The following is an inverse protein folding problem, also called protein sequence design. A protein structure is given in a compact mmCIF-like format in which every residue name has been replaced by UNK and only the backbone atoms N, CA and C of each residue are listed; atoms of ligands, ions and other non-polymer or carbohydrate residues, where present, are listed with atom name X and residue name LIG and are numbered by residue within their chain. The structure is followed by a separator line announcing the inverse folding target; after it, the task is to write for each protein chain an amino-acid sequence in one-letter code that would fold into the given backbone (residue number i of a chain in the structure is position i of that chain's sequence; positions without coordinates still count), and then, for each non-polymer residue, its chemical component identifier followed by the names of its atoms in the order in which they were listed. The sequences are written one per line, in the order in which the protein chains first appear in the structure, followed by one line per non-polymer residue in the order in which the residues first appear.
data_IF_453544572097
#
_entry.id   IF_453544572097
#
_cell.length_a   1.000
_cell.length_b   1.000
_cell.length_c   1.000
_cell.angle_alpha   90.00
_cell.angle_beta   90.00
_cell.angle_gamma   90.00
#
_symmetry.space_group_name_H-M   'P 1'
#
loop_
_entity.id
_entity.type
_entity.pdbx_description
1 polymer ?
#
# COMPACT_ATOMS: atom_id res chain seq x y z
N UNK A 1 11.91 12.17 -51.84
CA UNK A 1 13.72 11.86 -51.07
C UNK A 1 13.98 11.76 -49.79
N UNK A 2 13.95 11.14 -48.55
CA UNK A 2 13.96 11.91 -47.84
C UNK A 2 15.40 12.43 -47.19
N UNK A 3 15.72 13.30 -47.02
CA UNK A 3 17.01 13.91 -46.83
C UNK A 3 17.46 13.31 -45.64
N UNK A 4 19.05 12.85 -45.82
CA UNK A 4 19.96 12.25 -44.90
C UNK A 4 20.15 12.92 -43.48
N UNK A 5 19.92 14.35 -43.55
CA UNK A 5 20.05 14.84 -41.92
C UNK A 5 18.54 14.48 -41.49
N UNK A 6 17.14 14.69 -41.79
CA UNK A 6 16.01 13.84 -40.96
C UNK A 6 15.99 12.27 -40.63
N UNK A 7 16.98 11.31 -41.01
CA UNK A 7 16.64 9.83 -41.23
C UNK A 7 17.54 9.72 -39.65
N UNK A 8 19.24 10.60 -39.76
CA UNK A 8 20.06 10.52 -38.84
C UNK A 8 18.98 10.79 -37.03
N UNK A 9 18.23 12.11 -37.20
CA UNK A 9 17.69 12.72 -36.42
C UNK A 9 16.57 11.44 -35.88
N UNK A 10 15.49 10.96 -36.42
CA UNK A 10 14.59 10.16 -36.40
C UNK A 10 15.67 8.65 -35.46
N UNK A 11 16.41 7.96 -36.01
CA UNK A 11 17.51 7.12 -35.95
C UNK A 11 17.63 7.38 -34.17
N UNK A 12 18.35 9.13 -33.87
CA UNK A 12 18.89 9.26 -32.20
C UNK A 12 17.28 9.33 -31.35
N UNK A 13 16.36 9.54 -31.86
CA UNK A 13 15.01 9.60 -31.40
C UNK A 13 14.61 8.54 -30.99
N UNK A 14 14.77 7.36 -31.68
CA UNK A 14 14.57 6.26 -31.47
C UNK A 14 15.06 5.42 -30.43
N UNK A 15 16.26 5.45 -31.14
CA UNK A 15 17.27 5.00 -30.03
C UNK A 15 17.05 5.46 -28.49
N UNK A 16 16.93 6.89 -28.56
CA UNK A 16 16.39 6.94 -26.92
C UNK A 16 15.50 6.82 -26.54
N UNK A 17 14.57 6.84 -26.93
CA UNK A 17 12.81 6.08 -26.84
C UNK A 17 13.06 4.60 -26.38
N UNK A 18 13.86 3.82 -27.25
CA UNK A 18 14.08 2.60 -26.96
C UNK A 18 14.63 2.80 -25.38
N UNK A 19 15.98 2.88 -25.41
CA UNK A 19 16.81 2.88 -24.20
C UNK A 19 16.40 3.00 -23.25
N UNK A 20 15.34 4.02 -23.59
CA UNK A 20 14.92 4.63 -21.56
C UNK A 20 13.60 3.39 -21.70
N UNK A 21 13.03 3.26 -22.57
CA UNK A 21 12.05 1.86 -21.61
C UNK A 21 12.28 0.50 -21.53
N UNK A 22 13.61 -0.03 -22.52
CA UNK A 22 14.19 -1.13 -21.99
C UNK A 22 14.89 -0.65 -20.74
N UNK A 23 15.48 0.21 -20.20
CA UNK A 23 15.95 0.08 -19.29
C UNK A 23 15.43 0.38 -17.97
N UNK A 24 13.45 0.87 -18.01
CA UNK A 24 12.85 1.05 -16.76
C UNK A 24 12.57 -0.87 -17.42
N UNK A 25 11.99 -1.41 -18.42
CA UNK A 25 11.66 -2.32 -18.00
C UNK A 25 12.86 -3.44 -17.33
N UNK A 26 14.33 -3.36 -17.47
CA UNK A 26 15.40 -3.66 -16.88
C UNK A 26 15.20 -4.07 -15.32
N UNK A 27 15.12 -2.25 -14.80
CA UNK A 27 14.67 -2.18 -13.45
C UNK A 27 13.74 -3.28 -12.74
N UNK A 28 12.29 -2.81 -13.59
CA UNK A 28 11.43 -3.80 -13.60
C UNK A 28 11.71 -5.31 -12.99
N UNK A 29 12.39 -5.93 -14.17
CA UNK A 29 12.60 -8.00 -13.77
C UNK A 29 13.78 -7.69 -12.62
N UNK A 30 14.72 -6.82 -12.49
CA UNK A 30 16.27 -6.81 -11.14
C UNK A 30 15.33 -6.79 -9.99
N UNK A 31 14.27 -6.22 -9.63
CA UNK A 31 13.40 -5.83 -8.97
C UNK A 31 12.24 -6.51 -8.86
N UNK A 32 12.53 -7.83 -9.53
CA UNK A 32 11.50 -8.49 -9.22
C UNK A 32 12.16 -10.06 -8.98
N UNK A 33 13.75 -10.13 -9.16
CA UNK A 33 14.65 -11.38 -8.75
C UNK A 33 15.50 -10.63 -7.48
N UNK A 34 15.64 -9.43 -6.93
CA UNK A 34 16.25 -9.61 -5.77
C UNK A 34 14.92 -9.24 -4.40
N UNK A 35 14.83 -10.56 -4.21
CA UNK A 35 14.14 -10.42 -2.74
C UNK A 35 13.86 -9.43 -1.95
N UNK A 36 13.44 -8.50 -1.35
CA UNK A 36 13.07 -7.89 0.03
C UNK A 36 13.54 -6.81 0.03
N UNK A 37 14.66 -6.07 -0.67
CA UNK A 37 15.46 -4.67 -0.98
C UNK A 37 14.20 -4.00 -1.22
N UNK A 38 13.51 -3.03 -0.37
CA UNK A 38 12.55 -2.36 -0.79
C UNK A 38 12.69 -1.93 -2.08
N UNK A 39 11.73 -1.63 -2.80
CA UNK A 39 11.55 -1.21 -3.90
C UNK A 39 11.10 0.32 -3.77
N UNK A 40 12.24 1.42 -3.66
CA UNK A 40 11.88 2.51 -3.72
C UNK A 40 12.49 2.99 -4.71
N UNK A 41 11.27 3.74 -5.56
CA UNK A 41 11.33 4.20 -6.85
C UNK A 41 12.52 5.05 -6.86
N UNK A 42 13.34 5.07 -7.78
CA UNK A 42 14.62 5.87 -7.87
C UNK A 42 14.25 7.13 -7.63
N UNK A 43 14.75 7.64 -6.75
CA UNK A 43 14.73 9.71 -7.04
C UNK A 43 14.44 10.14 -8.17
N UNK A 44 14.78 9.84 -8.61
CA UNK A 44 15.29 10.36 -10.76
C UNK A 44 13.43 9.99 -11.24
N UNK A 45 12.95 9.07 -10.33
CA UNK A 45 11.32 9.34 -11.44
C UNK A 45 10.51 10.34 -11.17
N UNK A 46 10.91 11.14 -9.76
CA UNK A 46 10.18 11.99 -9.49
C UNK A 46 10.37 13.31 -10.19
N UNK A 47 11.26 13.44 -10.90
CA UNK A 47 11.44 14.71 -12.26
C UNK A 47 10.52 14.76 -12.96
N UNK A 48 10.03 12.87 -13.37
CA UNK A 48 9.39 12.98 -14.57
C UNK A 48 7.69 13.27 -14.50
N UNK A 49 7.27 13.38 -13.19
CA UNK A 49 5.97 13.64 -12.50
C UNK A 49 5.29 14.81 -12.20
N UNK A 50 6.35 15.91 -12.99
CA UNK A 50 5.58 17.39 -12.47
C UNK A 50 5.53 18.03 -11.51
N UNK A 51 5.70 18.89 -11.10
CA UNK A 51 5.78 19.66 -9.93
C UNK A 51 5.04 19.76 -8.73
N UNK A 52 4.08 18.84 -9.48
CA UNK A 52 2.51 18.88 -8.25
C UNK A 52 2.59 17.27 -7.68
N UNK A 53 3.62 16.62 -7.62
CA UNK A 53 3.92 15.08 -7.28
C UNK A 53 5.12 15.17 -6.36
N UNK A 54 4.95 15.26 -5.13
CA UNK A 54 5.81 14.73 -4.65
C UNK A 54 6.88 13.25 -4.51
N UNK A 55 8.07 13.41 -4.22
CA UNK A 55 8.66 11.93 -3.90
C UNK A 55 8.53 10.92 -2.89
N UNK A 56 7.69 11.77 -2.14
CA UNK A 56 6.99 10.83 -0.89
C UNK A 56 5.84 10.18 -1.61
N UNK A 57 4.97 10.96 -2.25
CA UNK A 57 3.85 10.62 -2.53
C UNK A 57 3.59 9.60 -3.96
N UNK A 58 4.86 9.63 -4.53
CA UNK A 58 5.41 8.70 -5.24
C UNK A 58 5.88 6.88 -4.60
N UNK A 59 6.36 7.72 -3.63
CA UNK A 59 7.36 6.13 -3.25
C UNK A 59 5.96 5.58 -2.46
N UNK A 60 5.09 6.14 -1.71
CA UNK A 60 3.56 5.56 -1.55
C UNK A 60 2.93 5.01 -2.31
N UNK A 61 2.93 5.79 -3.30
CA UNK A 61 1.80 5.28 -3.99
C UNK A 61 2.30 3.63 -5.16
N UNK A 62 3.66 3.72 -5.32
CA UNK A 62 4.48 2.09 -5.67
C UNK A 62 4.37 1.54 -4.40
N UNK A 63 4.75 1.42 -3.27
CA UNK A 63 4.44 0.45 -2.14
C UNK A 63 3.47 -0.05 -1.82
N UNK A 64 1.82 1.31 -1.85
CA UNK A 64 0.88 0.29 -2.00
C UNK A 64 -0.08 -0.29 -2.93
N UNK A 65 0.29 0.09 -4.27
CA UNK A 65 -0.13 -0.42 -5.52
C UNK A 65 0.26 -1.27 -6.32
N UNK A 66 1.68 -0.96 -6.27
CA UNK A 66 2.51 -1.32 -7.38
C UNK A 66 3.28 -2.65 -6.56
N UNK A 67 3.47 -2.48 -5.74
CA UNK A 67 4.80 -3.76 -4.98
C UNK A 67 3.73 -4.86 -4.37
N UNK A 68 2.14 -4.68 -3.90
CA UNK A 68 1.82 -5.85 -3.35
C UNK A 68 1.60 -6.44 -4.57
N UNK A 69 1.00 -5.87 -5.85
CA UNK A 69 -0.02 -6.97 -7.24
C UNK A 69 1.74 -7.13 -7.53
N UNK A 70 2.78 -6.79 -7.45
CA UNK A 70 3.77 -7.50 -8.29
C UNK A 70 4.33 -8.63 -7.48
N UNK A 71 4.10 -8.89 -6.10
CA UNK A 71 4.34 -9.71 -5.17
C UNK A 71 2.68 -11.02 -5.17
N UNK A 72 1.78 -10.69 -6.02
CA UNK A 72 0.62 -11.35 -5.64
C UNK A 72 1.21 -12.42 -7.05
N UNK A 73 1.35 -11.83 -8.44
CA UNK A 73 1.95 -12.38 -9.76
C UNK A 73 2.95 -13.26 -9.32
N UNK A 74 3.81 -13.13 -8.52
CA UNK A 74 5.52 -13.67 -8.16
C UNK A 74 4.92 -15.13 -7.48
N UNK A 75 3.54 -14.61 -6.62
CA UNK A 75 3.38 -15.69 -5.86
C UNK A 75 2.93 -17.12 -6.46
N UNK A 76 1.49 -16.15 -7.51
CA UNK A 76 0.92 -17.21 -8.44
C UNK A 76 1.66 -17.93 -9.52
N UNK A 77 2.49 -17.42 -9.59
CA UNK A 77 3.51 -18.09 -10.51
C UNK A 77 4.46 -18.91 -10.27
N UNK A 78 4.72 -18.74 -8.88
CA UNK A 78 5.75 -19.67 -7.81
C UNK A 78 4.49 -21.25 -7.46
N UNK A 79 3.09 -21.03 -7.43
CA UNK A 79 1.98 -21.74 -7.34
C UNK A 79 1.99 -22.63 -8.58
N UNK A 80 2.29 -21.94 -9.58
CA UNK A 80 1.67 -22.59 -11.29
C UNK A 80 0.70 -22.36 -11.69
N UNK A 81 0.11 -21.32 -10.77
CA UNK A 81 -1.51 -20.73 -11.26
C UNK A 81 -1.22 -19.54 -11.94
N UNK A 82 -2.38 -19.50 -13.04
CA UNK A 82 -2.63 -18.78 -13.99
C UNK A 82 -2.65 -17.04 -13.88
N UNK A 83 -1.10 -16.15 -14.22
CA UNK A 83 -1.38 -14.89 -13.55
C UNK A 83 -2.57 -14.31 -14.31
N UNK A 84 -3.13 -14.37 -15.58
CA UNK A 84 -4.53 -14.10 -15.79
C UNK A 84 -6.01 -13.80 -14.45
N UNK A 85 -5.95 -14.45 -13.79
CA UNK A 85 -6.97 -14.65 -12.74
C UNK A 85 -6.17 -13.94 -11.49
N UNK A 86 -5.29 -13.29 -11.48
CA UNK A 86 -4.88 -12.90 -9.92
C UNK A 86 -5.37 -11.29 -10.21
N UNK A 87 -6.32 -11.56 -9.19
CA UNK A 87 -6.69 -9.97 -9.27
C UNK A 87 -6.21 -8.74 -8.29
N UNK A 88 -5.84 -8.21 -9.06
CA UNK A 88 -5.22 -6.55 -8.88
C UNK A 88 -5.94 -6.09 -7.57
N UNK A 89 -5.44 -5.60 -6.37
CA UNK A 89 -6.10 -4.71 -5.51
C UNK A 89 -5.16 -3.08 -5.57
N UNK A 90 -6.35 -2.57 -6.15
CA UNK A 90 -6.14 -1.24 -6.26
C UNK A 90 -6.59 -0.56 -5.07
N UNK A 91 -5.78 0.71 -4.43
CA UNK A 91 -6.09 1.75 -3.49
C UNK A 91 -6.66 0.69 -2.18
N UNK A 92 -5.83 0.04 -1.99
CA UNK A 92 -5.40 -0.78 -0.59
C UNK A 92 -4.24 0.33 0.20
N UNK A 93 -5.10 1.59 0.23
CA UNK A 93 -4.88 2.43 1.57
C UNK A 93 -4.72 1.58 2.63
N UNK A 94 -3.17 1.20 3.64
CA UNK A 94 -3.60 0.69 5.11
C UNK A 94 -4.37 1.83 5.25
N UNK A 95 -5.33 2.73 5.27
CA UNK A 95 -5.79 3.45 5.33
C UNK A 95 -6.68 3.27 6.58
N UNK A 96 -6.30 3.84 7.90
CA UNK A 96 -6.87 3.92 9.14
C UNK A 96 -8.42 4.20 8.45
N UNK A 97 -9.39 2.78 8.95
CA UNK A 97 -10.79 2.71 8.67
C UNK A 97 -11.58 3.69 8.35
N UNK A 98 -11.22 4.44 9.43
CA UNK A 98 -12.19 5.59 10.13
C UNK A 98 -12.42 6.14 8.86
N UNK A 99 -11.93 6.95 7.64
CA UNK A 99 -12.59 7.84 6.99
C UNK A 99 -13.99 7.59 5.85
N UNK A 100 -13.97 5.72 5.69
CA UNK A 100 -14.71 5.18 5.10
C UNK A 100 -16.09 5.40 5.63
N UNK A 101 -15.96 4.34 6.84
CA UNK A 101 -16.59 4.44 8.12
C UNK A 101 -17.08 5.58 8.71
N UNK A 102 -16.12 6.73 8.71
CA UNK A 102 -17.32 7.69 9.50
C UNK A 102 -18.25 8.69 8.03
N UNK A 103 -18.13 8.13 7.23
CA UNK A 103 -19.26 8.69 6.30
C UNK A 103 -20.67 7.82 6.04
N UNK A 104 -20.85 6.29 7.29
CA UNK A 104 -21.84 5.82 7.87
C UNK A 104 -22.61 6.13 8.82
N UNK A 105 -21.83 6.78 9.29
CA UNK A 105 -22.07 8.02 10.71
C UNK A 105 -22.71 9.35 10.45
N UNK A 106 -23.06 10.02 11.28
CA UNK A 106 -23.61 11.11 11.39
C UNK A 106 -22.58 12.36 10.96
N UNK A 107 -23.16 13.76 10.12
CA UNK A 107 -22.05 14.74 9.79
C UNK A 107 -21.29 15.29 11.01
N UNK A 108 -21.54 14.78 12.68
CA UNK A 108 -20.66 14.96 13.42
C UNK A 108 -19.37 14.25 13.63
N UNK A 109 -19.82 13.36 13.14
CA UNK A 109 -18.85 11.96 13.64
C UNK A 109 -17.09 12.69 13.10
N UNK A 110 -16.49 12.44 13.75
CA UNK A 110 -14.85 12.84 13.28
C UNK A 110 -14.46 11.75 12.95
N UNK A 111 -13.62 11.39 12.33
CA UNK A 111 -12.62 10.09 12.05
C UNK A 111 -11.69 9.58 13.18
N UNK A 112 -11.10 11.11 13.84
CA UNK A 112 -10.32 10.86 14.73
C UNK A 112 -11.25 10.40 16.19
N UNK A 113 -12.14 10.57 16.07
CA UNK A 113 -12.86 10.44 17.42
C UNK A 113 -13.19 8.65 17.29
N UNK A 114 -13.93 8.01 16.37
CA UNK A 114 -14.05 6.82 15.92
C UNK A 114 -12.49 6.52 15.88
N UNK A 115 -11.57 6.75 15.20
CA UNK A 115 -10.19 5.90 15.35
C UNK A 115 -9.50 5.77 16.68
N UNK A 116 -10.11 6.88 17.64
CA UNK A 116 -9.94 6.79 19.29
C UNK A 116 -10.54 5.52 19.95
N UNK A 117 -12.00 5.53 19.65
CA UNK A 117 -12.72 4.79 20.18
C UNK A 117 -12.79 3.03 19.70
N UNK A 118 -12.22 2.68 18.80
CA UNK A 118 -11.95 1.67 17.95
C UNK A 118 -10.41 1.55 18.70
N UNK A 119 -9.54 2.07 18.43
CA UNK A 119 -7.94 1.78 18.87
C UNK A 119 -8.13 1.10 20.45
N UNK A 120 -8.39 2.50 21.45
CA UNK A 120 -9.22 2.68 22.94
C UNK A 120 -9.89 1.53 23.37
N UNK A 121 -11.02 1.18 22.71
CA UNK A 121 -11.70 0.40 23.12
C UNK A 121 -11.79 -1.42 22.75
N UNK A 122 -12.02 -1.03 21.38
CA UNK A 122 -12.47 -2.18 20.79
C UNK A 122 -10.97 -3.34 20.57
N UNK A 123 -10.00 -2.74 20.62
CA UNK A 123 -8.49 -3.23 20.12
C UNK A 123 -8.56 -4.22 21.34
N UNK A 124 -8.30 -3.46 22.54
CA UNK A 124 -8.10 -4.29 23.37
C UNK A 124 -9.05 -5.15 23.84
N UNK A 125 -10.47 -5.17 23.49
CA UNK A 125 -11.16 -6.61 23.47
C UNK A 125 -10.91 -7.41 22.46
N UNK A 126 -10.17 -6.93 21.57
CA UNK A 126 -9.80 -8.22 20.44
C UNK A 126 -8.47 -8.80 20.99
N UNK A 127 -7.77 -8.30 21.38
CA UNK A 127 -6.83 -9.35 22.16
C UNK A 127 -6.89 -9.44 23.33
N UNK A 128 -7.66 -9.40 24.22
CA UNK A 128 -8.31 -10.25 25.41
C UNK A 128 -9.33 -11.64 24.74
N UNK A 129 -9.84 -11.38 23.54
CA UNK A 129 -10.41 -12.48 23.56
C UNK A 129 -9.51 -13.55 22.18
N UNK A 130 -8.37 -12.91 22.19
CA UNK A 130 -7.32 -13.81 21.48
C UNK A 130 -6.22 -14.58 22.26
N UNK A 131 -5.88 -13.66 23.14
CA UNK A 131 -5.39 -14.27 24.61
C UNK A 131 -6.07 -15.36 25.61
N UNK A 132 -7.09 -15.25 25.23
CA UNK A 132 -8.24 -16.34 26.03
C UNK A 132 -8.45 -17.42 24.68
N UNK A 133 -8.53 -17.37 23.62
CA UNK A 133 -8.45 -18.61 23.14
C UNK A 133 -7.12 -19.04 23.13
N UNK A 134 -6.00 -18.49 23.28
CA UNK A 134 -4.87 -18.99 23.08
C UNK A 134 -4.43 -19.70 24.61
N UNK A 135 -5.02 -19.06 25.14
CA UNK A 135 -4.82 -20.19 26.78
C UNK A 135 -6.01 -21.44 26.81
N UNK A 136 -7.21 -21.84 25.62
CA UNK A 136 -8.32 -22.66 25.72
C UNK A 136 -9.19 -21.97 26.60
N UNK A 137 -9.53 -21.44 26.86
CA UNK A 137 -10.67 -20.90 27.54
C UNK A 137 -11.79 -20.40 26.49
N UNK A 138 -12.44 -20.29 27.00
CA UNK A 138 -14.05 -20.36 26.24
C UNK A 138 -14.01 -19.06 26.00
N UNK A 139 -14.33 -17.73 24.68
CA UNK A 139 -14.17 -16.77 24.35
C UNK A 139 -15.23 -15.85 24.64
N UNK A 140 -16.66 -16.64 25.18
CA UNK A 140 -18.01 -16.10 25.34
C UNK A 140 -18.30 -16.04 27.14
N UNK A 141 -17.04 -16.11 27.66
CA UNK A 141 -17.01 -16.03 29.08
C UNK A 141 -16.38 -15.03 30.18
N UNK A 142 -15.44 -14.48 28.55
CA UNK A 142 -14.28 -13.14 29.12
C UNK A 142 -15.35 -12.10 29.45
N UNK A 143 -15.14 -11.57 30.42
CA UNK A 143 -15.63 -9.64 30.78
C UNK A 143 -14.77 -9.29 30.04
N UNK A 144 -15.66 -8.23 28.84
CA UNK A 144 -14.84 -7.43 27.76
C UNK A 144 -14.57 -5.72 28.84
N UNK A 145 -15.10 -6.10 30.01
CA UNK A 145 -15.26 -4.17 30.60
C UNK A 145 -13.74 -4.66 31.32
N UNK A 146 -13.18 -5.66 31.89
CA UNK A 146 -12.04 -5.81 33.10
C UNK A 146 -11.12 -4.64 32.32
N UNK A 147 -10.82 -4.63 31.31
CA UNK A 147 -9.33 -3.91 30.25
C UNK A 147 -9.83 -2.63 30.19
N UNK A 148 -10.92 -1.89 30.36
CA UNK A 148 -11.19 -0.59 29.85
C UNK A 148 -10.95 0.29 31.35
N UNK A 149 -9.55 1.21 30.74
CA UNK A 149 -8.97 1.92 32.00
C UNK A 149 -10.20 2.67 32.16
N UNK A 150 -10.48 2.87 33.58
CA UNK A 150 -11.50 3.55 34.37
C UNK A 150 -10.88 4.85 34.50
N UNK A 151 -10.81 5.74 33.92
CA UNK A 151 -10.32 7.38 34.53
C UNK A 151 -9.31 7.09 33.64
N UNK A 152 -9.52 8.42 32.96
CA UNK A 152 -8.60 9.28 32.10
C UNK A 152 -8.74 10.64 33.16
N UNK A 153 -7.70 11.10 33.43
CA UNK A 153 -7.08 12.79 34.36
C UNK A 153 -7.86 13.57 34.34
N UNK A 154 -9.45 13.68 35.32
CA UNK A 154 -10.31 14.93 35.46
C UNK A 154 -9.05 16.13 35.67
N UNK A 155 -9.69 16.70 34.62
CA UNK A 155 -8.74 18.40 33.92
C UNK A 155 -9.38 18.96 35.29
N UNK A 156 -9.25 19.67 36.27
CA UNK A 156 -9.47 20.17 36.34
C UNK A 156 -9.03 21.71 36.49
#
# INVERSE_FOLDING_TARGET
MFDKANLARVRDLLFTVLHRTFSFCRYLFAAAEYGSQVLTPPIEISQYFGNTSTKNGISYYFQRNIVPNAKAFLEARKQGEDTTNVIMVENVRDGKPGKEITKCYDSGMKSHTLYAHVWGKVKPMTKAISEARERGDNPMDISLTAGLQEGGPEKG
#
